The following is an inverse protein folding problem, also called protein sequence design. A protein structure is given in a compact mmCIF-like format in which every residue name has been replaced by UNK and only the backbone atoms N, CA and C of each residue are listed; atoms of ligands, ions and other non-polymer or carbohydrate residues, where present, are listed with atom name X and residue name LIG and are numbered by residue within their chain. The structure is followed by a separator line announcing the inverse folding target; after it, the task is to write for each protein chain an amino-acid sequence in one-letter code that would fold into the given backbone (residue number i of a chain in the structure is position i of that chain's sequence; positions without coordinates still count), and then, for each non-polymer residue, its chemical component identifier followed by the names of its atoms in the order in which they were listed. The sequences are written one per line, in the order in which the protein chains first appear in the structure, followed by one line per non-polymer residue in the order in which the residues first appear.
data_IF_216485105906
#
_entry.id   IF_216485105906
#
_cell.length_a   1.000
_cell.length_b   1.000
_cell.length_c   1.000
_cell.angle_alpha   90.00
_cell.angle_beta   90.00
_cell.angle_gamma   90.00
#
_symmetry.space_group_name_H-M   'P 1'
#
loop_
_entity.id
_entity.type
_entity.pdbx_description
1 polymer ?
#
# COMPACT_ATOMS: atom_id res chain seq x y z
N UNK A 1 9.86 -0.63 -8.13
CA UNK A 1 8.72 -1.26 -7.66
C UNK A 1 8.43 -2.41 -6.84
N UNK A 2 9.12 -3.96 -7.47
CA UNK A 2 8.56 -5.16 -7.21
C UNK A 2 9.29 -5.09 -5.20
N UNK A 3 10.49 -4.86 -5.13
CA UNK A 3 11.07 -5.15 -3.44
C UNK A 3 10.22 -4.46 -2.66
N UNK A 4 10.16 -3.23 -2.63
CA UNK A 4 9.26 -2.55 -1.38
C UNK A 4 7.83 -2.97 -1.53
N UNK A 5 7.25 -2.93 -2.72
CA UNK A 5 5.98 -3.48 -2.81
C UNK A 5 5.81 -5.18 -1.63
N UNK A 6 7.10 -6.10 -2.15
CA UNK A 6 6.89 -7.01 -1.73
C UNK A 6 7.26 -7.25 -0.17
N UNK A 7 8.20 -6.13 -0.05
CA UNK A 7 8.85 -5.84 1.36
C UNK A 7 7.54 -5.55 2.55
N UNK A 8 6.39 -4.05 1.75
CA UNK A 8 5.46 -3.72 2.65
C UNK A 8 4.15 -5.15 2.70
N UNK A 9 4.38 -5.75 1.39
CA UNK A 9 3.41 -6.81 1.16
C UNK A 9 3.49 -7.72 2.89
N UNK A 10 5.10 -8.52 2.91
CA UNK A 10 4.98 -9.21 3.93
C UNK A 10 4.90 -8.71 5.73
N UNK A 11 5.46 -7.15 5.53
CA UNK A 11 4.54 -6.75 7.03
C UNK A 11 3.66 -7.11 7.66
N UNK A 12 2.67 -7.67 6.85
CA UNK A 12 1.70 -8.07 7.31
C UNK A 12 1.67 -9.35 8.13
N UNK A 13 2.72 -10.18 7.46
CA UNK A 13 2.56 -10.97 8.55
C UNK A 13 3.26 -11.12 9.68
N UNK A 14 4.26 -10.04 9.57
CA UNK A 14 4.16 -9.72 11.14
C UNK A 14 3.25 -9.24 11.75
N UNK A 15 2.37 -8.36 11.20
CA UNK A 15 1.29 -8.06 12.36
C UNK A 15 0.22 -9.27 12.68
N UNK A 16 0.50 -9.92 11.68
CA UNK A 16 -0.43 -11.00 12.28
C UNK A 16 0.78 -12.07 13.72
N UNK A 17 1.85 -12.16 13.09
CA UNK A 17 2.63 -12.67 14.55
C UNK A 17 2.04 -12.22 15.64
N UNK A 18 2.77 -10.83 15.69
CA UNK A 18 2.36 -9.82 16.76
C UNK A 18 1.06 -9.88 17.54
N UNK A 19 -0.41 -10.44 16.74
CA UNK A 19 -1.36 -10.02 17.05
C UNK A 19 -1.50 -11.76 17.58
N UNK A 20 -1.21 -12.48 16.83
CA UNK A 20 -0.60 -14.10 17.87
C UNK A 20 -0.09 -13.84 19.48
N UNK A 21 1.23 -13.02 19.22
CA UNK A 21 1.86 -13.02 20.48
C UNK A 21 0.70 -12.17 21.76
N UNK A 22 -0.12 -11.04 20.91
CA UNK A 22 -0.47 -10.52 22.16
C UNK A 22 -2.02 -11.15 22.38
N UNK A 23 -2.75 -12.00 21.48
CA UNK A 23 -3.66 -12.92 21.74
C UNK A 23 -3.90 -13.29 23.32
N UNK A 24 -3.07 -14.33 23.74
CA UNK A 24 -3.56 -14.89 24.88
C UNK A 24 -3.46 -13.88 26.53
N UNK A 25 -2.67 -12.79 25.93
CA UNK A 25 -2.65 -11.42 27.36
C UNK A 25 -4.55 -11.33 27.19
N UNK A 26 -4.70 -10.63 25.67
CA UNK A 26 -6.15 -10.29 25.66
C UNK A 26 -7.08 -11.22 26.37
N UNK A 27 -7.27 -12.32 25.99
CA UNK A 27 -8.21 -13.13 26.17
C UNK A 27 -8.20 -13.41 27.62
N UNK A 28 -7.53 -13.07 28.63
CA UNK A 28 -6.94 -13.42 29.81
C UNK A 28 -7.14 -14.96 30.10
N UNK A 29 -6.10 -15.76 29.16
CA UNK A 29 -5.56 -17.23 29.18
C UNK A 29 -4.21 -16.83 29.92
N UNK A 30 -3.13 -15.46 29.93
CA UNK A 30 -2.15 -15.18 30.38
C UNK A 30 -2.43 -13.94 31.14
N UNK A 31 -2.26 -13.85 32.80
CA UNK A 31 -2.46 -12.67 33.39
C UNK A 31 -0.94 -11.80 33.51
N UNK A 32 -1.64 -10.74 33.75
CA UNK A 32 -0.06 -9.98 34.09
C UNK A 32 -0.48 -9.23 35.40
N UNK A 33 0.13 -9.72 36.15
CA UNK A 33 -0.09 -9.84 38.04
C UNK A 33 -1.40 -10.26 38.64
N UNK A 34 -1.53 -10.63 39.51
CA UNK A 34 -3.13 -10.63 40.46
C UNK A 34 -4.09 -9.36 39.92
N UNK A 35 -3.94 -8.52 39.02
CA UNK A 35 -4.30 -7.56 38.35
C UNK A 35 -6.05 -8.29 37.48
N UNK A 36 -6.64 -8.14 38.32
CA UNK A 36 -7.98 -8.68 37.49
C UNK A 36 -8.90 -7.75 36.69
N UNK A 37 -8.30 -6.98 36.40
CA UNK A 37 -8.39 -5.36 35.70
C UNK A 37 -7.96 -5.42 34.54
N UNK A 38 -9.03 -5.53 33.33
CA UNK A 38 -9.07 -5.51 32.20
C UNK A 38 -8.54 -4.10 31.35
N UNK A 39 -7.54 -4.28 30.85
CA UNK A 39 -6.57 -2.84 30.62
C UNK A 39 -6.85 -2.92 28.91
N UNK A 40 -8.48 -2.20 28.50
CA UNK A 40 -8.59 -1.42 27.09
C UNK A 40 -8.25 -0.45 26.58
N UNK A 41 -7.69 0.47 27.51
CA UNK A 41 -7.12 1.88 26.98
C UNK A 41 -5.57 2.01 26.38
N UNK A 42 -5.96 2.57 25.06
CA UNK A 42 -4.49 2.88 24.42
C UNK A 42 -3.31 3.79 25.18
N UNK A 43 -3.83 4.05 25.68
CA UNK A 43 -3.06 5.64 26.14
C UNK A 43 -3.66 5.68 27.60
N UNK A 44 -2.75 5.76 28.77
CA UNK A 44 -2.90 6.75 30.10
C UNK A 44 -2.01 6.92 30.97
N UNK A 45 -1.60 8.38 31.04
CA UNK A 45 -1.00 8.99 31.59
C UNK A 45 -1.02 8.84 33.46
N UNK A 46 -1.92 8.18 34.09
CA UNK A 46 -2.28 7.65 35.02
C UNK A 46 -1.32 6.71 35.34
N UNK A 47 -0.10 6.69 36.03
CA UNK A 47 0.51 5.61 36.65
C UNK A 47 0.20 4.74 36.94
N UNK A 48 -0.79 4.60 38.36
CA UNK A 48 -1.64 3.96 39.03
C UNK A 48 -2.99 3.42 38.55
N UNK A 49 -3.43 3.21 37.36
CA UNK A 49 -3.95 2.63 36.54
C UNK A 49 -2.95 1.87 35.32
N UNK A 50 -1.52 1.97 35.33
CA UNK A 50 -1.01 1.12 34.53
C UNK A 50 -0.48 -0.35 35.31
N UNK A 51 -0.72 -1.46 34.51
CA UNK A 51 -0.11 -2.84 35.08
C UNK A 51 1.21 -2.23 35.13
N UNK A 52 2.37 -2.76 36.39
CA UNK A 52 3.47 -2.90 36.96
C UNK A 52 3.43 -4.01 36.62
N UNK A 53 5.05 -4.24 35.73
CA UNK A 53 5.93 -5.02 35.53
C UNK A 53 6.86 -5.79 36.58
N UNK A 54 6.58 -6.99 37.00
CA UNK A 54 7.27 -7.36 37.91
C UNK A 54 8.55 -8.87 37.57
N UNK A 55 7.88 -9.18 36.46
CA UNK A 55 8.18 -10.17 35.92
C UNK A 55 8.54 -10.15 34.30
N UNK A 56 9.93 -9.80 33.84
CA UNK A 56 9.87 -9.20 32.64
C UNK A 56 9.96 -10.53 31.33
N UNK A 57 10.28 -11.70 32.23
CA UNK A 57 10.09 -13.03 31.15
C UNK A 57 8.49 -13.50 30.35
N UNK A 58 7.78 -13.51 31.44
CA UNK A 58 6.05 -13.50 31.37
C UNK A 58 5.82 -11.84 30.40
N UNK A 59 6.48 -11.78 30.43
CA UNK A 59 5.89 -9.78 29.43
C UNK A 59 6.40 -9.88 27.96
N UNK A 60 8.08 -10.69 27.65
CA UNK A 60 8.15 -10.64 26.62
C UNK A 60 7.60 -10.66 25.17
N UNK A 61 6.92 -11.65 25.40
CA UNK A 61 5.73 -12.52 24.26
C UNK A 61 4.29 -10.74 23.98
N UNK A 62 4.22 -10.39 24.76
CA UNK A 62 3.14 -9.20 24.87
C UNK A 62 4.09 -7.94 24.38
N UNK A 63 5.37 -7.66 24.95
CA UNK A 63 6.33 -6.49 24.13
C UNK A 63 6.32 -7.26 22.90
N UNK A 64 7.34 -8.31 22.51
CA UNK A 64 7.90 -8.07 21.14
C UNK A 64 6.26 -8.33 20.28
N UNK A 65 5.61 -8.66 20.78
CA UNK A 65 4.16 -8.86 19.70
C UNK A 65 3.25 -7.39 19.45
N UNK A 66 3.11 -6.24 20.46
CA UNK A 66 3.08 -4.70 20.51
C UNK A 66 3.60 -3.95 19.71
N UNK A 67 5.11 -4.24 20.13
CA UNK A 67 6.27 -3.42 19.06
C UNK A 67 5.72 -4.33 17.41
N UNK A 68 5.44 -5.19 17.22
CA UNK A 68 5.91 -5.86 15.64
C UNK A 68 4.43 -5.12 15.20
N UNK A 69 3.37 -4.80 16.22
CA UNK A 69 2.45 -4.58 15.72
C UNK A 69 2.70 -2.56 14.86
N UNK A 70 2.99 -2.37 16.02
CA UNK A 70 3.19 -0.67 15.89
C UNK A 70 4.25 -0.58 14.97
N UNK A 71 5.50 -1.44 14.60
CA UNK A 71 6.18 -2.03 13.36
C UNK A 71 5.61 -1.80 11.84
N UNK A 72 4.46 -2.57 11.96
CA UNK A 72 3.57 -2.85 11.12
C UNK A 72 2.58 -1.73 10.38
N UNK A 73 2.41 -0.75 11.57
CA UNK A 73 1.15 0.58 11.17
C UNK A 73 1.83 1.58 10.66
N UNK A 74 3.18 1.51 11.00
CA UNK A 74 4.30 2.53 10.76
C UNK A 74 4.79 2.36 9.61
N UNK A 75 5.54 0.87 9.10
CA UNK A 75 5.30 0.13 7.64
C UNK A 75 4.65 0.67 6.73
N UNK A 76 3.47 0.41 6.63
CA UNK A 76 2.07 0.23 5.76
C UNK A 76 2.45 1.79 5.60
N UNK A 77 1.81 3.11 6.32
CA UNK A 77 2.69 4.24 5.80
C UNK A 77 3.34 4.94 5.33
N UNK A 78 4.54 4.41 5.63
CA UNK A 78 6.18 4.78 5.02
C UNK A 78 5.53 3.78 3.44
N UNK A 79 5.38 2.86 3.81
CA UNK A 79 5.04 1.98 2.15
C UNK A 79 4.59 3.05 1.17
N UNK A 80 3.50 3.70 1.20
CA UNK A 80 2.28 4.90 0.64
C UNK A 80 3.95 5.56 0.43
N UNK A 81 4.53 6.28 0.69
CA UNK A 81 5.42 7.28 0.75
C UNK A 81 6.21 6.94 -0.03
N UNK A 82 7.06 5.74 0.13
CA UNK A 82 8.22 5.06 -0.81
C UNK A 82 7.12 4.50 -2.18
N UNK A 83 6.07 4.27 -2.22
CA UNK A 83 5.38 4.10 -3.52
C UNK A 83 4.99 5.46 -4.43
N UNK A 84 4.59 6.70 -3.84
CA UNK A 84 4.46 7.89 -4.23
C UNK A 84 6.13 8.39 -4.56
N UNK A 85 7.03 8.51 -3.99
CA UNK A 85 9.15 8.84 -4.12
C UNK A 85 9.20 8.14 -5.08
N UNK A 86 9.11 6.63 -5.46
CA UNK A 86 9.21 5.99 -6.36
C UNK A 86 8.55 6.64 -7.69
N UNK A 87 7.22 7.04 -7.77
CA UNK A 87 6.53 7.47 -9.03
C UNK A 87 7.02 8.40 -9.40
N UNK A 88 7.19 9.13 -8.26
CA UNK A 88 7.61 10.76 -8.18
C UNK A 88 9.20 10.76 -9.36
N UNK A 89 10.62 9.91 -8.68
CA UNK A 89 11.93 9.69 -9.19
C UNK A 89 11.16 8.86 -10.73
N UNK A 90 10.34 8.38 -10.78
CA UNK A 90 10.17 7.41 -12.54
C UNK A 90 9.32 8.65 -13.52
N UNK A 91 8.83 9.60 -12.77
CA UNK A 91 8.29 10.62 -13.73
C UNK A 91 9.84 11.75 -13.76
N UNK A 92 10.43 12.17 -13.06
CA UNK A 92 11.39 13.05 -13.52
C UNK A 92 12.41 12.36 -14.41
N UNK A 93 13.17 11.31 -14.07
CA UNK A 93 14.09 10.04 -14.97
C UNK A 93 13.66 9.72 -15.94
N UNK A 94 12.05 10.36 -16.53
CA UNK A 94 12.12 9.77 -17.56
C UNK A 94 12.71 9.36 -19.35
N UNK A 95 13.53 10.46 -19.25
CA UNK A 95 14.28 10.48 -20.36
C UNK A 95 15.41 9.21 -20.50
N UNK A 96 16.13 9.11 -19.22
CA UNK A 96 17.27 8.01 -19.33
C UNK A 96 16.76 6.53 -18.50
N UNK A 97 15.44 6.69 -18.46
CA UNK A 97 14.74 5.42 -17.69
C UNK A 97 15.38 3.77 -18.22
N UNK A 98 14.99 3.74 -19.70
CA UNK A 98 15.27 2.54 -20.12
C UNK A 98 17.17 2.25 -20.55
N UNK A 99 17.48 3.62 -20.01
CA UNK A 99 19.45 3.36 -20.16
C UNK A 99 20.03 2.93 -19.19
N UNK A 100 19.38 3.11 -18.33
CA UNK A 100 20.28 2.63 -16.97
C UNK A 100 19.81 1.61 -15.97
N UNK A 101 19.64 0.67 -15.47
CA UNK A 101 18.74 0.10 -14.59
C UNK A 101 19.12 0.32 -13.23
N UNK A 102 17.86 1.29 -12.43
CA UNK A 102 18.51 1.81 -11.32
C UNK A 102 17.26 0.86 -9.96
N UNK A 103 18.15 -0.07 -10.36
CA UNK A 103 17.23 -0.87 -9.03
C UNK A 103 17.78 -1.07 -7.86
N UNK A 104 18.97 -0.35 -7.83
CA UNK A 104 19.26 0.62 -6.32
C UNK A 104 18.51 2.04 -5.22
N UNK A 105 17.57 2.65 -6.49
CA UNK A 105 16.82 3.58 -5.73
C UNK A 105 15.62 2.56 -4.94
N UNK A 106 14.95 1.56 -5.04
CA UNK A 106 14.12 0.86 -4.04
C UNK A 106 15.11 0.64 -3.58
N UNK A 107 16.06 -0.19 -3.21
CA UNK A 107 16.74 -0.70 -2.37
C UNK A 107 17.35 0.34 -1.15
N UNK A 108 17.75 1.35 -1.33
CA UNK A 108 17.69 2.92 -0.95
C UNK A 108 16.52 3.19 -0.15
N UNK A 109 15.68 3.88 -0.94
CA UNK A 109 14.13 4.11 -0.51
C UNK A 109 14.07 3.21 0.59
N UNK A 110 14.35 1.48 0.68
CA UNK A 110 13.68 0.83 1.42
C UNK A 110 14.23 0.50 2.76
N UNK A 111 16.00 0.87 2.88
CA UNK A 111 16.53 1.02 3.95
C UNK A 111 16.40 2.39 5.15
N UNK A 112 16.75 3.37 3.68
CA UNK A 112 15.99 4.71 4.58
C UNK A 112 14.88 4.69 5.34
N UNK A 113 13.49 4.24 4.58
CA UNK A 113 12.16 4.12 5.41
C UNK A 113 12.22 3.17 6.47
N UNK A 114 12.82 2.01 6.38
CA UNK A 114 12.66 1.36 7.36
C UNK A 114 13.35 1.73 8.87
N UNK A 115 14.34 2.39 8.85
CA UNK A 115 15.23 3.18 9.56
C UNK A 115 14.60 3.87 10.13
N UNK A 116 13.76 4.89 10.01
CA UNK A 116 13.03 5.54 10.30
C UNK A 116 11.54 5.21 10.68
N UNK A 117 11.01 3.78 10.23
CA UNK A 117 10.14 2.58 11.00
C UNK A 117 10.01 2.35 12.15
N UNK A 118 11.35 1.99 11.90
CA UNK A 118 11.72 1.36 13.77
C UNK A 118 12.01 2.33 14.70
N UNK A 119 12.71 3.63 14.07
CA UNK A 119 12.55 4.28 15.30
C UNK A 119 11.51 4.98 15.36
N UNK A 120 10.32 5.27 14.31
CA UNK A 120 9.20 5.98 14.79
C UNK A 120 8.53 4.93 15.55
N UNK A 121 8.38 3.56 15.70
CA UNK A 121 7.48 2.74 16.35
C UNK A 121 8.40 2.27 17.60
N UNK A 122 9.66 2.44 17.80
CA UNK A 122 10.32 2.57 19.72
C UNK A 122 9.20 3.76 19.91
N UNK A 123 9.64 4.70 19.58
CA UNK A 123 9.40 6.33 20.13
C UNK A 123 7.99 6.25 20.92
N UNK A 124 7.03 5.96 19.69
CA UNK A 124 5.54 5.63 20.25
C UNK A 124 5.37 4.38 21.42
N UNK A 125 6.14 3.53 20.92
CA UNK A 125 5.92 2.47 22.08
C UNK A 125 6.59 2.51 23.30
N UNK A 126 7.77 3.24 23.32
CA UNK A 126 8.33 3.72 24.77
C UNK A 126 7.70 5.05 25.65
N UNK A 127 6.57 5.38 24.61
CA UNK A 127 5.85 6.78 25.25
C UNK A 127 6.34 8.10 25.16
N UNK A 128 7.97 8.16 24.43
CA UNK A 128 8.41 9.11 24.53
C UNK A 128 7.50 10.61 23.45
N UNK A 129 6.39 9.88 22.27
CA UNK A 129 5.71 10.67 21.98
C UNK A 129 4.21 10.28 22.52
N UNK A 130 3.28 11.30 22.49
CA UNK A 130 1.81 11.14 22.88
C UNK A 130 1.41 10.22 21.56
N UNK A 131 0.27 9.23 21.86
CA UNK A 131 -0.23 8.86 20.47
C UNK A 131 -1.12 10.11 20.23
N UNK A 132 -1.56 10.93 20.61
CA UNK A 132 -2.65 12.08 20.06
C UNK A 132 -1.62 12.99 18.56
N UNK A 133 -0.75 12.81 19.04
CA UNK A 133 0.77 13.92 18.55
C UNK A 133 1.18 12.99 17.05
N UNK A 134 1.30 11.54 17.26
CA UNK A 134 1.30 10.28 16.40
C UNK A 134 0.23 10.13 15.49
N UNK A 135 -0.83 10.26 15.91
CA UNK A 135 -1.81 10.55 14.70
C UNK A 135 -1.97 11.64 13.89
N UNK A 136 -1.49 12.85 14.59
CA UNK A 136 -2.12 14.27 14.03
C UNK A 136 -0.49 14.06 12.72
N UNK A 137 0.54 13.77 13.24
CA UNK A 137 1.57 13.39 11.97
C UNK A 137 1.61 12.76 10.80
N UNK A 138 0.52 11.35 11.44
CA UNK A 138 0.24 10.80 10.19
C UNK A 138 -1.10 10.97 9.66
N UNK A 139 -1.97 11.66 10.02
CA UNK A 139 -2.70 12.41 9.12
C UNK A 139 -2.17 13.18 8.60
N UNK A 140 -1.26 14.21 8.36
CA UNK A 140 -0.88 15.25 7.88
C UNK A 140 0.36 14.49 6.40
N UNK A 141 1.00 13.15 7.44
CA UNK A 141 2.09 12.55 6.23
C UNK A 141 0.91 11.89 5.08
N UNK A 142 -0.21 11.68 5.74
CA UNK A 142 -0.88 10.82 4.60
C UNK A 142 -1.74 11.73 3.76
N UNK A 143 -1.83 12.95 4.34
CA UNK A 143 -2.93 13.99 3.09
C UNK A 143 -1.66 14.56 2.32
N UNK A 144 -0.84 14.73 2.55
CA UNK A 144 0.52 14.94 1.42
C UNK A 144 0.64 13.86 0.81
N UNK A 145 0.39 12.48 1.07
CA UNK A 145 0.73 11.48 -0.03
C UNK A 145 -0.34 11.47 -0.80
N UNK A 146 -1.67 11.62 -0.48
CA UNK A 146 -2.76 11.44 -1.54
C UNK A 146 -2.60 12.62 -2.44
N UNK A 147 -2.17 13.51 -1.71
CA UNK A 147 -2.23 15.34 -2.65
C UNK A 147 -1.29 14.88 -3.45
N UNK A 148 0.30 14.32 -3.20
CA UNK A 148 1.33 13.94 -4.33
C UNK A 148 0.99 13.38 -5.08
N UNK A 149 0.29 12.14 -4.85
CA UNK A 149 0.12 10.99 -5.79
C UNK A 149 -1.09 11.54 -6.64
N UNK A 150 -2.35 12.35 -6.21
CA UNK A 150 -2.83 13.29 -7.86
C UNK A 150 -2.42 14.07 -8.21
N UNK A 151 -1.91 14.83 -7.15
CA UNK A 151 -0.76 15.90 -8.38
C UNK A 151 -0.17 15.03 -9.38
N UNK A 152 0.78 13.58 -9.07
CA UNK A 152 1.89 12.99 -9.94
C UNK A 152 0.58 12.19 -11.24
N UNK A 153 -0.65 12.35 -10.52
CA UNK A 153 -1.64 11.26 -12.06
C UNK A 153 -1.74 12.68 -12.80
N UNK A 154 -1.88 13.78 -12.73
CA UNK A 154 -2.20 15.02 -13.11
C UNK A 154 -1.02 15.57 -14.20
N UNK A 155 0.23 15.70 -13.74
CA UNK A 155 0.95 16.00 -14.41
C UNK A 155 1.46 15.09 -15.40
N UNK A 156 1.62 13.63 -15.08
CA UNK A 156 1.42 12.73 -16.03
C UNK A 156 0.69 12.58 -16.90
N UNK A 157 -0.57 12.35 -16.85
CA UNK A 157 -1.65 12.60 -17.77
C UNK A 157 -1.40 13.75 -18.36
N UNK A 158 -1.14 14.96 -18.18
CA UNK A 158 -1.01 16.16 -18.66
C UNK A 158 0.07 16.79 -20.19
N UNK A 159 1.65 15.94 -19.39
CA UNK A 159 2.70 15.51 -19.92
C UNK A 159 2.39 14.53 -21.00
N UNK A 160 1.56 13.53 -21.24
CA UNK A 160 1.03 12.22 -22.12
C UNK A 160 0.49 13.15 -23.25
N UNK A 161 -1.00 13.74 -22.70
CA UNK A 161 -1.45 14.71 -23.38
C UNK A 161 -0.48 16.02 -24.36
N UNK A 162 0.07 16.54 -23.69
CA UNK A 162 0.99 17.59 -24.54
C UNK A 162 2.51 16.83 -25.36
N UNK A 163 2.54 15.88 -25.34
CA UNK A 163 3.92 15.24 -26.16
C UNK A 163 2.74 14.50 -27.64
N UNK A 164 1.36 14.08 -26.87
CA UNK A 164 0.14 13.71 -28.35
C UNK A 164 0.03 14.96 -29.33
N UNK A 165 -0.05 16.69 -28.65
CA UNK A 165 -0.13 17.44 -29.41
C UNK A 165 1.06 17.98 -29.99
N UNK A 166 2.51 18.06 -29.59
CA UNK A 166 3.73 18.09 -30.14
C UNK A 166 3.67 16.82 -31.26
N UNK A 167 3.22 15.73 -31.37
CA UNK A 167 3.58 15.40 -32.62
C UNK A 167 3.32 15.65 -34.02
N UNK A 168 2.37 17.17 -34.14
CA UNK A 168 2.75 17.99 -34.93
C UNK A 168 3.89 18.58 -35.91
N UNK A 169 4.49 18.89 -34.35
CA UNK A 169 5.39 19.44 -35.19
C UNK A 169 7.16 19.33 -34.72
N UNK A 170 7.72 18.39 -33.83
CA UNK A 170 9.14 18.01 -33.65
C UNK A 170 9.08 15.90 -33.49
N UNK A 171 10.04 15.39 -34.48
CA UNK A 171 11.22 14.11 -33.76
C UNK A 171 11.10 13.92 -33.08
N UNK A 172 10.26 14.13 -31.97
CA UNK A 172 11.16 14.00 -30.29
C UNK A 172 10.74 12.74 -29.69
N UNK A 173 11.36 12.29 -29.41
CA UNK A 173 12.00 10.70 -28.91
C UNK A 173 11.23 9.71 -28.29
N UNK A 174 10.59 8.96 -29.95
CA UNK A 174 9.37 8.07 -29.41
C UNK A 174 9.34 7.41 -28.10
N UNK A 175 11.09 6.77 -27.85
CA UNK A 175 11.04 6.43 -26.08
C UNK A 175 10.36 7.42 -24.87
N UNK A 176 10.30 8.33 -24.93
CA UNK A 176 9.96 9.71 -23.92
C UNK A 176 8.39 9.22 -23.88
N UNK A 177 7.75 9.01 -24.86
CA UNK A 177 6.27 9.30 -25.33
C UNK A 177 5.93 8.18 -24.64
N UNK A 178 6.63 6.87 -25.32
CA UNK A 178 6.11 5.53 -24.44
C UNK A 178 6.07 5.73 -23.14
N UNK A 179 7.75 6.06 -22.39
CA UNK A 179 7.46 5.84 -21.28
C UNK A 179 6.41 6.97 -20.42
N UNK A 180 6.17 7.81 -20.71
CA UNK A 180 4.97 8.43 -19.85
C UNK A 180 3.61 7.88 -20.20
N UNK A 181 3.52 7.93 -21.35
CA UNK A 181 2.57 7.07 -21.71
C UNK A 181 1.78 5.63 -20.43
N UNK A 182 2.96 4.64 -20.61
CA UNK A 182 3.25 4.18 -19.57
C UNK A 182 2.78 4.56 -18.34
N UNK A 183 3.81 5.30 -17.80
CA UNK A 183 3.67 5.50 -16.24
C UNK A 183 2.10 6.59 -16.07
N UNK A 184 1.47 7.17 -16.87
CA UNK A 184 0.32 7.54 -16.76
C UNK A 184 -0.87 6.59 -16.74
N UNK A 185 -0.79 5.59 -17.15
CA UNK A 185 -1.07 3.78 -17.28
C UNK A 185 -1.10 3.40 -15.83
N UNK A 186 0.16 3.49 -15.70
CA UNK A 186 0.48 2.46 -14.30
C UNK A 186 -0.07 3.24 -13.47
N UNK A 187 -0.08 4.75 -13.18
CA UNK A 187 -0.65 5.30 -11.58
C UNK A 187 -2.28 5.20 -11.95
N UNK A 188 -2.92 5.11 -13.74
CA UNK A 188 -4.42 5.21 -13.68
C UNK A 188 -4.94 3.61 -12.95
N UNK A 189 -4.38 2.46 -13.37
CA UNK A 189 -4.00 1.29 -12.94
C UNK A 189 -4.49 1.15 -11.39
N UNK A 190 -2.92 2.07 -10.71
CA UNK A 190 -3.08 1.84 -9.49
C UNK A 190 -4.04 3.02 -8.66
N UNK A 191 -4.63 3.84 -9.36
CA UNK A 191 -5.57 4.58 -8.43
C UNK A 191 -6.93 3.90 -7.35
N UNK A 192 -6.86 2.73 -8.01
CA UNK A 192 -8.04 2.61 -7.27
C UNK A 192 -7.60 1.31 -6.40
N UNK A 193 -6.86 1.12 -6.07
CA UNK A 193 -5.99 0.20 -5.56
C UNK A 193 -5.13 1.21 -3.85
N UNK A 194 -4.70 2.59 -4.59
CA UNK A 194 -4.61 3.43 -3.64
C UNK A 194 -5.01 3.88 -2.87
N UNK A 195 -6.68 4.06 -3.63
CA UNK A 195 -7.74 4.59 -2.84
C UNK A 195 -8.89 3.92 -1.75
N UNK A 196 -8.50 2.79 -1.98
CA UNK A 196 -9.02 1.71 -0.78
C UNK A 196 -7.79 1.60 0.24
N UNK A 197 -6.90 1.15 -0.32
CA UNK A 197 -5.62 1.52 1.21
C UNK A 197 -5.87 2.93 1.71
N UNK A 198 -5.94 4.35 1.28
CA UNK A 198 -5.98 5.40 1.85
C UNK A 198 -7.49 5.23 2.56
N UNK A 199 -8.51 4.36 1.89
CA UNK A 199 -9.95 4.55 3.07
C UNK A 199 -9.55 3.35 4.49
N UNK A 200 -9.05 2.76 4.16
CA UNK A 200 -8.40 1.98 5.15
C UNK A 200 -8.02 2.51 6.21
N UNK A 201 -6.80 3.10 5.93
CA UNK A 201 -6.20 4.30 7.03
C UNK A 201 -7.03 5.48 7.31
N UNK A 202 -7.27 5.64 6.89
CA UNK A 202 -8.58 6.58 7.30
C UNK A 202 -9.27 6.57 8.04
N UNK A 203 -10.48 5.79 8.06
CA UNK A 203 -10.65 4.80 9.06
C UNK A 203 -9.94 4.37 10.41
N UNK A 204 -9.17 3.41 9.95
CA UNK A 204 -8.51 3.07 10.93
C UNK A 204 -7.39 4.41 12.09
N UNK A 205 -7.16 5.25 11.80
CA UNK A 205 -6.94 6.60 12.10
C UNK A 205 -7.97 7.13 12.72
N UNK A 206 -8.90 7.67 12.37
CA UNK A 206 -10.58 8.08 12.65
C UNK A 206 -10.91 7.04 14.10
N UNK A 207 -10.53 5.67 14.04
CA UNK A 207 -11.51 5.02 15.05
C UNK A 207 -10.05 5.21 16.30
N UNK A 208 -8.82 5.28 16.00
CA UNK A 208 -8.08 5.64 17.20
C UNK A 208 -8.11 7.00 17.40
N UNK A 209 -8.24 8.00 17.00
CA UNK A 209 -8.65 9.19 17.38
C UNK A 209 -10.07 9.57 18.40
N UNK A 210 -11.06 9.23 17.68
CA UNK A 210 -12.47 8.87 18.45
C UNK A 210 -12.02 8.40 19.62
N UNK A 211 -11.22 7.17 19.94
CA UNK A 211 -11.13 6.68 21.29
C UNK A 211 -9.74 7.61 21.94
N UNK A 212 -8.70 7.81 21.49
CA UNK A 212 -7.83 8.85 22.13
C UNK A 212 -8.04 10.07 22.53
N UNK A 213 -9.58 10.15 22.35
CA UNK A 213 -9.91 11.95 22.53
C UNK A 213 -11.20 11.35 23.53
N UNK A 214 -11.72 10.23 23.79
CA UNK A 214 -12.93 9.79 24.06
C UNK A 214 -14.42 10.28 23.83
N UNK A 215 -14.52 11.00 22.65
CA UNK A 215 -15.60 11.03 22.00
C UNK A 215 -16.48 10.03 22.23
N UNK A 216 -16.23 8.64 22.26
CA UNK A 216 -16.92 7.71 22.60
C UNK A 216 -17.35 7.16 23.85
N UNK A 217 -18.97 7.26 24.47
CA UNK A 217 -18.76 6.00 25.93
C UNK A 217 -17.58 5.02 25.80
N UNK A 218 -17.84 5.19 27.35
CA UNK A 218 -16.45 4.03 27.76
C UNK A 218 -16.78 2.51 27.05
N UNK A 219 -18.07 2.40 27.31
CA UNK A 219 -18.50 0.74 27.12
C UNK A 219 -18.63 0.57 25.75
N UNK A 220 -17.99 1.75 24.54
CA UNK A 220 -17.64 1.40 23.21
C UNK A 220 -16.85 1.35 22.61
N UNK A 221 -15.42 1.85 23.80
CA UNK A 221 -14.15 1.26 23.60
C UNK A 221 -13.83 0.32 23.27
N UNK A 222 -14.27 -0.87 23.56
CA UNK A 222 -13.55 -2.33 23.18
C UNK A 222 -13.95 -2.24 21.79
N UNK A 223 -15.64 -1.78 21.42
CA UNK A 223 -16.23 -2.49 20.14
C UNK A 223 -15.10 -1.72 19.16
N UNK A 224 -14.65 -0.02 19.40
CA UNK A 224 -14.08 0.28 18.60
C UNK A 224 -12.85 -0.15 18.30
N UNK A 225 -11.72 -0.59 19.30
CA UNK A 225 -10.74 -1.31 19.06
C UNK A 225 -11.02 -2.61 18.61
N UNK A 226 -11.67 -3.25 18.75
CA UNK A 226 -11.55 -4.53 18.08
C UNK A 226 -12.20 -4.22 16.67
N UNK A 227 -12.95 -3.50 16.27
CA UNK A 227 -12.95 -3.04 14.97
C UNK A 227 -11.57 -2.63 14.12
N UNK A 228 -11.23 -1.80 14.75
CA UNK A 228 -9.67 -1.30 14.11
C UNK A 228 -8.61 -2.46 13.97
N UNK A 229 -8.40 -3.33 14.87
CA UNK A 229 -7.92 -4.25 14.91
C UNK A 229 -8.33 -5.23 14.08
N UNK A 230 -9.44 -5.68 13.48
CA UNK A 230 -10.33 -6.56 12.47
C UNK A 230 -10.13 -5.33 10.96
N UNK A 231 -10.08 -4.24 11.47
CA UNK A 231 -9.95 -3.78 9.91
C UNK A 231 -8.07 -3.66 9.48
N UNK A 232 -7.15 -3.31 10.74
CA UNK A 232 -5.84 -3.57 9.94
C UNK A 232 -5.60 -4.74 9.50
N UNK A 233 -5.63 -6.11 10.56
CA UNK A 233 -5.58 -6.98 10.25
C UNK A 233 -5.80 -8.05 8.78
N UNK A 234 -7.05 -7.74 8.60
CA UNK A 234 -7.84 -8.16 7.69
C UNK A 234 -8.03 -7.14 6.30
N UNK A 235 -6.75 -6.06 6.22
CA UNK A 235 -6.84 -5.08 5.52
C UNK A 235 -6.16 -5.73 3.51
N UNK A 236 -6.04 -7.29 3.85
CA UNK A 236 -5.64 -7.72 2.43
C UNK A 236 -6.77 -8.38 1.96
N UNK A 237 -8.11 -8.46 2.45
CA UNK A 237 -9.27 -8.96 2.14
C UNK A 237 -10.16 -8.02 1.23
N UNK A 238 -9.58 -7.17 1.51
CA UNK A 238 -9.49 -5.29 0.77
C UNK A 238 -8.92 -5.47 -0.13
N UNK A 239 -7.62 -5.34 -0.03
CA UNK A 239 -6.68 -4.45 -0.87
C UNK A 239 -6.45 -5.76 -2.19
N UNK A 240 -6.65 -6.49 -1.90
CA UNK A 240 -6.10 -7.87 -3.17
C UNK A 240 -7.31 -8.33 -4.02
N UNK A 241 -8.42 -7.88 -3.89
CA UNK A 241 -9.79 -7.98 -4.90
C UNK A 241 -9.08 -6.36 -5.42
N UNK A 242 -9.02 -5.27 -4.80
CA UNK A 242 -8.81 -4.54 -4.85
C UNK A 242 -7.97 -4.07 -6.45
N UNK A 243 -6.78 -4.92 -5.90
CA UNK A 243 -5.60 -5.36 -6.94
C UNK A 243 -6.34 -6.14 -8.06
N UNK A 244 -6.49 -7.18 -8.17
CA UNK A 244 -7.29 -7.95 -9.00
C UNK A 244 -8.01 -7.19 -10.47
N UNK A 245 -9.06 -6.36 -9.38
CA UNK A 245 -10.11 -5.68 -9.96
C UNK A 245 -9.23 -4.98 -10.89
N UNK A 246 -8.24 -4.24 -10.36
CA UNK A 246 -7.78 -3.27 -11.75
C UNK A 246 -7.19 -3.28 -12.97
N UNK A 247 -6.82 -4.64 -12.82
CA UNK A 247 -6.72 -4.76 -14.02
C UNK A 247 -7.64 -6.03 -14.87
N UNK A 248 -7.94 -6.01 -16.08
CA UNK A 248 -9.31 -6.68 -16.75
C UNK A 248 -8.93 -8.55 -16.71
N UNK A 249 -7.32 -7.68 -17.36
CA UNK A 249 -6.77 -9.72 -17.18
C UNK A 249 -6.88 -10.40 -16.19
N UNK A 250 -6.01 -9.71 -14.19
CA UNK A 250 -5.88 -10.23 -13.62
C UNK A 250 -7.63 -10.18 -12.69
N UNK A 251 -8.39 -9.43 -13.32
CA UNK A 251 -9.56 -9.76 -12.87
C UNK A 251 -10.23 -11.39 -13.40
N UNK A 252 -10.55 -11.47 -14.80
CA UNK A 252 -10.61 -12.44 -15.26
C UNK A 252 -10.00 -13.97 -14.75
N UNK A 253 -8.65 -13.84 -14.73
CA UNK A 253 -7.66 -14.73 -13.96
C UNK A 253 -8.24 -15.08 -12.46
N UNK A 254 -8.56 -13.74 -12.05
CA UNK A 254 -9.28 -14.32 -10.48
C UNK A 254 -10.54 -15.00 -10.29
N UNK A 255 -11.69 -14.40 -11.39
CA UNK A 255 -12.34 -14.96 -11.33
C UNK A 255 -12.82 -16.36 -12.19
N UNK A 256 -11.80 -16.61 -12.93
CA UNK A 256 -11.87 -18.38 -13.01
C UNK A 256 -11.08 -19.00 -11.92
N UNK A 257 -10.02 -18.30 -11.10
CA UNK A 257 -9.90 -19.08 -9.87
C UNK A 257 -10.91 -19.48 -8.10
N UNK A 258 -11.71 -18.37 -8.45
CA UNK A 258 -12.55 -18.28 -7.07
C UNK A 258 -13.87 -19.52 -7.53
N UNK A 259 -13.74 -19.83 -6.32
CA UNK A 259 -14.55 -21.18 -6.78
C UNK A 259 -16.11 -21.33 -6.92
N UNK A 260 -16.57 -20.38 -6.80
CA UNK A 260 -18.54 -20.01 -7.34
C UNK A 260 -17.91 -18.95 -8.04
N UNK A 261 -17.61 -18.77 -9.16
CA UNK A 261 -17.19 -17.55 -10.06
C UNK A 261 -16.62 -18.48 -11.76
N UNK A 262 -15.84 -19.41 -11.56
CA UNK A 262 -14.74 -20.45 -12.53
C UNK A 262 -15.81 -21.38 -13.00
N UNK A 263 -16.84 -21.63 -12.39
CA UNK A 263 -18.19 -22.72 -13.08
C UNK A 263 -18.84 -21.74 -14.08
N UNK A 264 -19.35 -20.31 -13.70
CA UNK A 264 -19.68 -19.81 -15.46
C UNK A 264 -19.06 -19.38 -15.62
N UNK A 265 -17.57 -19.20 -15.68
CA UNK A 265 -16.75 -18.68 -16.52
C UNK A 265 -16.10 -20.10 -17.59
N UNK A 266 -15.82 -21.09 -17.14
CA UNK A 266 -16.09 -22.37 -17.93
C UNK A 266 -16.77 -22.64 -18.80
N UNK A 267 -18.47 -22.69 -18.59
CA UNK A 267 -19.32 -22.78 -19.33
C UNK A 267 -19.47 -21.82 -20.61
N UNK A 268 -19.08 -20.67 -20.37
CA UNK A 268 -19.11 -19.59 -21.52
C UNK A 268 -18.31 -19.09 -22.79
N UNK A 269 -16.61 -20.31 -22.60
CA UNK A 269 -15.88 -19.66 -23.80
C UNK A 269 -15.42 -21.15 -23.74
N UNK A 270 -15.25 -21.25 -25.04
CA UNK A 270 -14.44 -22.23 -25.94
C UNK A 270 -13.10 -22.23 -26.22
N UNK A 271 -12.06 -23.63 -25.44
CA UNK A 271 -10.83 -23.45 -25.32
C UNK A 271 -10.19 -22.56 -26.70
N UNK A 272 -10.94 -22.67 -28.37
CA UNK A 272 -10.67 -22.04 -29.56
C UNK A 272 -10.32 -20.27 -28.91
N UNK A 273 -11.39 -20.14 -28.77
CA UNK A 273 -11.58 -18.48 -28.97
C UNK A 273 -10.10 -17.90 -28.05
N UNK A 274 -9.74 -18.37 -27.01
CA UNK A 274 -8.59 -17.76 -25.91
C UNK A 274 -7.13 -18.11 -26.86
N UNK A 275 -6.91 -18.84 -27.80
CA UNK A 275 -5.78 -19.10 -29.26
C UNK A 275 -6.31 -18.09 -30.18
N UNK A 276 -7.09 -17.98 -30.61
CA UNK A 276 -7.47 -16.62 -31.43
C UNK A 276 -7.17 -15.65 -30.98
N UNK A 277 -7.61 -15.17 -29.58
CA UNK A 277 -7.92 -13.82 -29.47
C UNK A 277 -6.29 -13.68 -28.52
N UNK A 278 -5.53 -14.70 -28.54
CA UNK A 278 -3.78 -14.34 -28.03
C UNK A 278 -3.21 -14.17 -29.33
N UNK A 279 -3.42 -14.77 -30.82
CA UNK A 279 -2.99 -14.99 -31.83
C UNK A 279 -3.36 -13.29 -32.55
N UNK A 280 -4.46 -13.16 -32.36
CA UNK A 280 -4.89 -11.71 -32.86
C UNK A 280 -4.46 -10.39 -32.23
N UNK A 281 -4.11 -10.71 -31.02
CA UNK A 281 -3.42 -9.59 -29.97
C UNK A 281 -2.26 -9.32 -30.49
N UNK A 282 -1.20 -10.37 -30.03
CA UNK A 282 -0.01 -10.44 -30.84
C UNK A 282 -0.22 -10.10 -32.34
N UNK A 283 -0.72 -10.32 -32.97
CA UNK A 283 -0.45 -9.78 -34.41
C UNK A 283 -1.13 -7.99 -34.49
N UNK A 284 -1.51 -7.67 -33.70
CA UNK A 284 -1.76 -6.46 -33.70
C UNK A 284 -0.66 -5.37 -33.24
N UNK A 285 -0.39 -5.75 -31.74
CA UNK A 285 0.68 -5.29 -31.36
C UNK A 285 2.12 -5.44 -32.27
N UNK A 286 2.34 -6.38 -33.14
CA UNK A 286 3.37 -6.30 -33.73
C UNK A 286 2.75 -5.55 -35.15
N UNK A 287 1.99 -5.67 -35.71
CA UNK A 287 1.66 -4.68 -36.55
C UNK A 287 1.47 -3.31 -36.17
N UNK A 288 1.33 -3.00 -35.08
CA UNK A 288 1.46 -1.28 -34.31
C UNK A 288 2.71 -0.99 -34.27
N UNK A 289 3.33 -1.96 -34.13
CA UNK A 289 5.30 -2.14 -33.56
C UNK A 289 5.70 -1.42 -35.10
N UNK A 290 5.45 -2.45 -36.17
CA UNK A 290 5.70 -1.87 -37.45
C UNK A 290 5.14 -0.79 -38.19
N UNK A 291 4.47 -0.71 -38.13
CA UNK A 291 3.77 0.37 -38.44
C UNK A 291 4.44 1.97 -37.99
N UNK A 292 4.69 1.68 -36.84
CA UNK A 292 4.83 2.96 -36.04
C UNK A 292 6.58 3.15 -36.40
N UNK A 293 7.25 1.81 -36.49
CA UNK A 293 8.72 1.86 -37.55
C UNK A 293 8.73 2.24 -38.39
N UNK A 294 8.04 1.93 -39.71
CA UNK A 294 7.59 2.73 -41.40
C UNK A 294 7.80 4.26 -40.83
N UNK A 295 6.73 4.80 -40.53
CA UNK A 295 6.36 6.09 -40.08
C UNK A 295 7.57 6.89 -39.65
N UNK A 296 8.41 5.96 -38.56
CA UNK A 296 9.48 6.95 -37.72
C UNK A 296 10.67 6.78 -38.74
N UNK A 297 10.46 6.04 -40.02
CA UNK A 297 11.61 5.81 -40.84
C UNK A 297 11.21 6.86 -42.12
N UNK A 298 10.46 6.54 -42.41
CA UNK A 298 9.81 7.51 -43.43
C UNK A 298 9.72 9.41 -43.18
N UNK A 299 9.96 9.58 -41.91
CA UNK A 299 10.47 11.08 -41.13
C UNK A 299 11.72 10.91 -41.06
N UNK A 300 12.58 10.05 -41.40
CA UNK A 300 13.84 10.07 -41.11
C UNK A 300 14.72 10.40 -42.70
N UNK A 301 13.82 10.15 -43.70
CA UNK A 301 14.04 10.30 -44.79
C UNK A 301 13.73 11.37 -45.52
N UNK A 302 13.20 12.87 -44.96
CA UNK A 302 13.14 13.91 -45.25
C UNK A 302 13.77 14.67 -44.76
#
# INVERSE_FOLDING_TARGET
MTICFSFYFGTWFECWLGLVLVWPYKCGLIFIENTHQKFSNFETADRSVMARITNYPEVVCLLIGSLMIWHYLASTVAGMWCFVVERTIASFFFSDYERKPRSYIGYALLITSQFCVIQGSILIFFYFFSLKAALIIVTAMLTCVVSTFFFLLHYNTSLRNRLDIKQTNLSYNLAARFQAAENARSLKLAVFVFAVICCIFTIAISMLMMASLHWTPENYDVAIMTAFECLVSLNPLFIVPAAMFSVPEWKAAFIKLMPFGGRRYHRRRRPDSDIMDHQIRVSMETKMYFVQLEDSWKISIL
#
